data_IF_068663930638
#
_entry.id   IF_068663930638
#
_cell.length_a   1.000
_cell.length_b   1.000
_cell.length_c   1.000
_cell.angle_alpha   90.00
_cell.angle_beta   90.00
_cell.angle_gamma   90.00
#
_symmetry.space_group_name_H-M   'P 1'
#
loop_
_entity.id
_entity.type
_entity.pdbx_description
1 polymer ?
#
# COMPACT_ATOMS: atom_id res chain seq x y z
N UNK A 1 -14.97 -4.90 2.90
CA UNK A 1 -13.88 -5.69 4.08
C UNK A 1 -12.61 -5.99 3.37
N UNK A 2 -12.83 -7.08 1.98
CA UNK A 2 -11.69 -7.30 1.05
C UNK A 2 -10.51 -6.56 0.77
N UNK A 3 -10.82 -5.17 0.45
CA UNK A 3 -9.87 -4.49 0.24
C UNK A 3 -9.41 -3.13 0.93
N UNK A 4 -9.92 -3.31 2.51
CA UNK A 4 -9.26 -3.41 3.50
C UNK A 4 -8.45 -4.25 4.08
N UNK A 5 -8.35 -5.42 4.07
CA UNK A 5 -7.21 -6.33 4.21
C UNK A 5 -5.88 -6.05 3.35
N UNK A 6 -6.17 -6.13 1.94
CA UNK A 6 -5.49 -5.51 1.26
C UNK A 6 -4.64 -4.29 1.14
N UNK A 7 -4.90 -3.16 1.79
CA UNK A 7 -4.62 -2.14 2.57
C UNK A 7 -3.78 -2.36 3.58
N UNK A 8 -4.01 -3.48 4.61
CA UNK A 8 -3.31 -4.02 6.01
C UNK A 8 -1.84 -4.39 5.29
N UNK A 9 -2.61 -5.63 4.16
CA UNK A 9 -0.98 -6.47 3.77
C UNK A 9 -0.03 -5.22 3.32
N UNK A 10 -0.98 -4.46 2.37
CA UNK A 10 0.45 -3.33 1.75
C UNK A 10 1.39 -2.43 2.76
N UNK A 11 0.55 -2.37 3.81
CA UNK A 11 0.98 -1.51 5.10
C UNK A 11 2.28 -2.40 5.47
N UNK A 12 2.11 -3.46 5.54
CA UNK A 12 3.29 -4.11 6.26
C UNK A 12 4.07 -4.36 4.97
N UNK A 13 3.91 -4.47 3.84
CA UNK A 13 5.42 -4.80 2.58
C UNK A 13 5.98 -3.25 2.98
N UNK A 14 5.12 -2.24 3.12
CA UNK A 14 5.82 -1.02 2.98
C UNK A 14 7.01 -0.57 4.29
N UNK A 15 6.35 -1.40 5.73
CA UNK A 15 7.72 -0.82 6.29
C UNK A 15 8.88 -2.23 6.27
N UNK A 16 8.81 -3.02 5.22
CA UNK A 16 9.96 -4.04 5.06
C UNK A 16 10.99 -3.50 3.51
N UNK A 17 10.73 -2.90 2.58
CA UNK A 17 11.31 -2.32 1.56
C UNK A 17 12.22 -0.92 1.92
N UNK A 18 13.18 -1.45 1.77
CA UNK A 18 14.27 -0.79 1.99
C UNK A 18 14.55 0.67 0.55
N UNK A 19 14.59 0.15 -0.38
CA UNK A 19 14.83 0.64 -1.51
C UNK A 19 13.72 1.73 -1.73
N UNK A 20 14.32 3.33 -1.44
CA UNK A 20 12.85 4.59 -1.27
C UNK A 20 12.49 4.75 -2.86
N UNK A 21 12.88 4.31 -3.98
CA UNK A 21 12.22 3.67 -5.15
C UNK A 21 10.69 2.99 -4.86
N UNK A 22 11.22 1.99 -4.33
CA UNK A 22 9.99 0.38 -4.18
C UNK A 22 8.83 1.26 -3.36
N UNK A 23 9.38 2.27 -1.86
CA UNK A 23 8.77 2.47 -0.96
C UNK A 23 7.95 3.34 -1.30
N UNK A 24 7.83 4.36 -2.71
CA UNK A 24 7.05 4.75 -3.20
C UNK A 24 5.91 4.20 -4.11
N UNK A 25 6.44 3.54 -4.63
CA UNK A 25 5.96 2.20 -5.27
C UNK A 25 5.01 1.85 -4.38
N UNK A 26 5.41 0.91 -3.17
CA UNK A 26 4.36 0.69 -2.55
C UNK A 26 3.05 1.45 -2.04
N UNK A 27 4.06 3.11 -1.46
CA UNK A 27 2.18 3.59 -1.01
C UNK A 27 1.89 4.51 -2.28
N UNK A 28 1.87 4.49 -3.72
CA UNK A 28 0.76 4.54 -4.50
C UNK A 28 0.23 3.58 -4.87
N UNK A 29 0.58 2.68 -4.77
CA UNK A 29 -0.42 1.26 -4.83
C UNK A 29 -1.42 1.43 -3.49
N UNK A 30 -0.96 1.39 -2.28
CA UNK A 30 -1.58 1.42 -1.44
C UNK A 30 -2.81 2.89 -1.27
N UNK A 31 -2.14 3.99 -1.25
CA UNK A 31 -2.92 5.23 -1.48
C UNK A 31 -4.52 4.92 -2.80
N UNK A 32 -4.07 4.02 -3.88
CA UNK A 32 -5.40 3.78 -4.98
C UNK A 32 -6.13 3.13 -4.39
N UNK A 33 -5.46 2.28 -3.67
CA UNK A 33 -6.84 1.29 -2.98
C UNK A 33 -7.01 1.33 -2.06
N UNK A 34 -7.08 2.85 -1.43
CA UNK A 34 -7.50 3.25 -0.26
C UNK A 34 -8.45 4.39 -1.18
N UNK A 35 -8.43 4.91 -2.06
CA UNK A 35 -8.75 5.65 -2.68
C UNK A 35 -10.22 5.24 -3.27
N UNK A 36 -9.90 3.99 -3.93
CA UNK A 36 -11.09 3.01 -4.30
C UNK A 36 -11.75 2.45 -3.08
N UNK A 37 -11.23 2.20 -1.90
CA UNK A 37 -12.46 1.60 -0.96
C UNK A 37 -13.03 3.04 -0.56
N UNK A 38 -12.73 4.13 0.33
CA UNK A 38 -13.48 5.24 0.71
C UNK A 38 -14.44 5.90 -0.52
N UNK A 39 -14.20 5.47 -2.15
CA UNK A 39 -15.30 5.89 -2.42
C UNK A 39 -16.46 4.48 -2.84
N UNK A 40 -16.05 3.38 -2.50
CA UNK A 40 -17.05 2.58 -2.15
C UNK A 40 -17.76 2.70 -1.12
N UNK A 41 -17.52 3.06 0.01
CA UNK A 41 -17.94 3.50 1.43
C UNK A 41 -18.93 4.20 1.30
N UNK A 42 -18.82 5.69 0.46
CA UNK A 42 -19.67 6.90 0.46
C UNK A 42 -20.26 6.81 -0.35
N UNK A 43 -21.84 7.47 -0.55
CA UNK A 43 -22.92 7.72 -1.09
C UNK A 43 -22.24 8.64 -2.39
N UNK A 44 -21.49 9.34 -2.08
CA UNK A 44 -20.52 10.42 -3.56
C UNK A 44 -19.29 10.30 -3.69
N UNK A 45 -18.90 10.08 -5.10
CA UNK A 45 -17.23 9.64 -4.68
C UNK A 45 -16.43 11.28 -4.91
N UNK A 46 -16.79 12.11 -4.46
CA UNK A 46 -16.51 13.79 -4.41
C UNK A 46 -15.02 13.73 -3.15
N UNK A 47 -15.65 12.79 -2.04
CA UNK A 47 -14.28 12.92 -0.69
C UNK A 47 -12.86 11.83 -1.58
N UNK A 48 -13.29 10.90 -2.19
CA UNK A 48 -12.16 10.06 -2.80
C UNK A 48 -11.54 10.72 -3.85
N UNK A 49 -12.11 11.37 -4.63
CA UNK A 49 -11.74 12.37 -5.81
C UNK A 49 -10.55 12.78 -5.53
N UNK A 50 -10.94 14.28 -4.70
CA UNK A 50 -9.76 15.14 -3.78
C UNK A 50 -8.99 14.08 -3.18
N UNK A 51 -9.03 13.30 -2.28
CA UNK A 51 -7.75 12.38 -2.17
C UNK A 51 -7.22 12.14 -2.11
N UNK A 52 -7.42 11.36 -3.78
CA UNK A 52 -6.81 11.02 -4.79
C UNK A 52 -5.66 11.66 -5.36
N UNK A 53 -6.52 12.75 -6.22
CA UNK A 53 -5.72 13.64 -6.19
C UNK A 53 -4.12 14.67 -5.86
N UNK A 54 -4.91 15.04 -4.01
CA UNK A 54 -3.84 15.45 -3.76
C UNK A 54 -2.54 14.20 -3.39
N UNK A 55 -3.00 13.36 -3.12
CA UNK A 55 -1.84 12.28 -2.97
C UNK A 55 -1.27 11.78 -4.10
N UNK A 56 -1.76 11.73 -5.27
CA UNK A 56 -0.92 11.39 -6.45
C UNK A 56 -0.06 13.01 -7.09
N UNK A 57 -1.05 14.04 -6.60
CA UNK A 57 0.03 15.64 -6.99
C UNK A 57 1.50 15.16 -5.91
N UNK A 58 1.43 14.77 -4.84
CA UNK A 58 2.42 14.99 -3.43
C UNK A 58 3.12 13.88 -4.08
N UNK A 59 2.65 12.56 -4.28
CA UNK A 59 4.01 11.26 -4.25
C UNK A 59 4.47 11.60 -5.97
N UNK A 60 3.95 12.36 -6.48
CA UNK A 60 5.17 12.87 -8.23
C UNK A 60 6.02 13.11 -7.78
N UNK A 61 6.00 14.44 -6.96
CA UNK A 61 6.73 15.56 -6.87
C UNK A 61 7.76 14.87 -5.79
N UNK A 62 7.46 13.41 -4.90
CA UNK A 62 8.24 12.91 -4.01
C UNK A 62 9.13 12.13 -4.85
N UNK A 63 8.36 11.33 -6.10
CA UNK A 63 8.98 10.43 -6.86
C UNK A 63 10.18 11.34 -7.69
N UNK A 64 10.13 12.58 -8.29
CA UNK A 64 11.16 12.93 -9.07
C UNK A 64 12.23 13.22 -8.19
N UNK A 65 11.92 13.98 -6.89
CA UNK A 65 13.10 14.14 -5.56
C UNK A 65 13.99 12.79 -5.72
N UNK A 66 13.41 12.09 -5.19
CA UNK A 66 14.14 10.38 -5.08
C UNK A 66 15.21 10.01 -6.17
N UNK A 67 14.02 9.56 -6.92
CA UNK A 67 15.31 9.28 -8.78
C UNK A 67 16.35 10.20 -9.01
N UNK A 68 15.98 11.55 -8.60
CA UNK A 68 16.94 12.71 -8.79
C UNK A 68 18.27 12.43 -7.73
N UNK A 69 17.84 12.18 -6.64
CA UNK A 69 19.19 12.02 -5.40
C UNK A 69 19.67 10.59 -4.94
N UNK A 70 18.66 9.47 -5.53
CA UNK A 70 19.59 8.08 -5.63
C UNK A 70 19.88 7.48 -6.47
N UNK A 71 21.61 7.06 -6.27
CA UNK A 71 22.14 5.91 -7.16
C UNK A 71 21.15 4.97 -7.10
N UNK A 72 21.15 4.08 -8.60
CA UNK A 72 20.79 3.03 -8.35
C UNK A 72 21.29 1.85 -7.68
N UNK A 73 20.95 1.72 -6.43
CA UNK A 73 21.82 0.91 -5.42
C UNK A 73 20.68 -0.27 -5.50
N UNK A 74 21.30 -1.51 -5.60
CA UNK A 74 20.45 -3.24 -5.97
C UNK A 74 19.72 -3.68 -4.93
N UNK A 75 18.51 -3.85 -5.44
CA UNK A 75 17.15 -4.07 -4.26
C UNK A 75 17.67 -5.00 -3.91
N UNK A 76 18.07 -4.95 -2.51
CA UNK A 76 18.23 -6.18 -1.13
C UNK A 76 16.67 -6.67 -0.73
N UNK A 77 16.48 -7.64 -0.28
CA UNK A 77 15.45 -8.55 -0.20
C UNK A 77 15.53 -9.32 0.59
N UNK A 78 15.29 -9.19 1.66
CA UNK A 78 15.71 -10.13 2.76
C UNK A 78 14.23 -11.49 2.99
N UNK A 79 14.62 -12.89 2.77
CA UNK A 79 13.43 -14.02 2.81
C UNK A 79 12.81 -13.75 3.91
N UNK A 80 13.91 -13.56 5.40
CA UNK A 80 12.88 -13.41 6.25
C UNK A 80 11.91 -12.34 6.40
N UNK A 81 11.70 -11.42 6.14
CA UNK A 81 11.10 -10.10 6.07
C UNK A 81 9.52 -10.99 5.60
N UNK A 82 9.73 -11.33 4.10
CA UNK A 82 9.08 -12.12 3.22
C UNK A 82 8.13 -13.12 4.16
N UNK A 83 8.86 -14.25 4.84
CA UNK A 83 8.21 -15.09 5.61
C UNK A 83 7.32 -14.41 6.24
N UNK A 84 7.57 -12.88 7.31
CA UNK A 84 7.04 -12.92 8.11
C UNK A 84 5.43 -12.22 7.68
N UNK A 85 5.71 -11.26 6.41
CA UNK A 85 4.69 -10.89 5.77
C UNK A 85 3.91 -11.70 5.38
N UNK A 86 4.30 -12.96 4.83
CA UNK A 86 3.37 -14.65 4.52
C UNK A 86 2.67 -14.77 5.55
N UNK A 87 3.27 -14.97 6.15
CA UNK A 87 2.74 -15.08 8.10
C UNK A 87 1.64 -14.37 8.28
N UNK A 88 1.54 -13.28 8.20
CA UNK A 88 0.98 -12.14 8.52
C UNK A 88 -0.16 -11.91 7.41
N UNK A 89 0.06 -12.61 6.48
CA UNK A 89 -1.19 -12.11 5.41
C UNK A 89 -2.17 -13.53 5.95
N UNK A 90 -1.46 -14.61 5.88
CA UNK A 90 -2.19 -15.45 6.11
C UNK A 90 -2.89 -15.46 7.43
N UNK A 91 -2.52 -15.29 8.39
CA UNK A 91 -3.50 -14.67 9.71
C UNK A 91 -4.43 -13.83 9.31
N UNK A 92 -4.20 -12.42 8.62
CA UNK A 92 -5.22 -11.94 8.42
C UNK A 92 -6.42 -12.70 7.83
N UNK A 93 -6.10 -13.37 6.27
CA UNK A 93 -7.33 -14.32 6.00
C UNK A 93 -8.20 -14.88 6.79
N UNK A 94 -7.06 -16.20 7.77
CA UNK A 94 -8.35 -16.45 8.56
C UNK A 94 -9.10 -15.56 9.97
N UNK A 95 -8.72 -14.49 9.94
CA UNK A 95 -9.47 -13.97 10.93
C UNK A 95 -10.59 -13.26 10.00
N UNK A 96 -10.81 -13.23 8.92
CA UNK A 96 -11.76 -13.20 8.08
C UNK A 96 -12.66 -14.13 7.68
N UNK A 97 -12.06 -14.97 7.61
CA UNK A 97 -13.24 -16.37 6.68
C UNK A 97 -13.84 -16.95 8.78
N UNK A 98 -13.21 -15.97 9.57
CA UNK A 98 -14.09 -16.31 10.86
C UNK A 98 -15.12 -15.31 11.45
N UNK A 99 -14.84 -13.92 10.54
CA UNK A 99 -15.41 -12.85 11.10
C UNK A 99 -16.87 -12.78 10.01
N UNK A 100 -16.73 -13.19 9.10
CA UNK A 100 -18.20 -12.86 7.48
C UNK A 100 -17.71 -14.36 7.58
N UNK A 101 -18.47 -15.12 7.45
CA UNK A 101 -18.19 -16.62 6.72
C UNK A 101 -18.79 -16.64 5.46
N UNK A 102 -19.74 -15.83 4.59
CA UNK A 102 -19.99 -15.89 3.45
C UNK A 102 -19.63 -14.99 2.90
#
# INVERSE_FOLDING_TARGET
IYFLTLTSILALIFTQVTHPLAMGLTLLIQTLIICLTTGLMTHSFWFSYILFLVFLGGLLVLFIYVTALASNEMFSFTPSAAFFILLSSLMSIMVYLILDPL
#
